data_IF_071959575344
#
_entry.id   IF_071959575344
#
_cell.length_a   1.000
_cell.length_b   1.000
_cell.length_c   1.000
_cell.angle_alpha   90.00
_cell.angle_beta   90.00
_cell.angle_gamma   90.00
#
_symmetry.space_group_name_H-M   'P 1'
#
loop_
_entity.id
_entity.type
_entity.pdbx_description
1 polymer ?
#
# COMPACT_ATOMS: atom_id res chain seq x y z
N UNK A 1 -2.47 17.46 15.24
CA UNK A 1 -2.98 17.26 13.79
C UNK A 1 -1.98 15.97 13.56
N UNK A 2 -2.50 14.74 13.68
CA UNK A 2 -2.30 13.59 13.20
C UNK A 2 -1.76 13.60 11.28
N UNK A 3 -0.84 13.31 10.63
CA UNK A 3 -1.27 13.63 9.34
C UNK A 3 -1.65 12.17 8.83
N UNK A 4 -3.02 11.89 8.92
CA UNK A 4 -3.64 10.40 9.13
C UNK A 4 -4.11 10.13 7.83
N UNK A 5 -3.56 10.97 6.46
CA UNK A 5 -3.73 10.52 5.45
C UNK A 5 -3.31 9.84 4.01
N UNK A 6 -2.50 9.12 5.31
CA UNK A 6 -1.69 7.68 5.46
C UNK A 6 -2.58 6.30 5.77
N UNK A 7 -3.43 6.10 6.26
CA UNK A 7 -4.23 4.86 6.90
C UNK A 7 -4.07 3.62 5.78
N UNK A 8 -5.19 2.88 6.24
CA UNK A 8 -5.58 1.49 5.48
C UNK A 8 -6.24 1.76 4.16
N UNK A 9 -7.06 2.39 4.26
CA UNK A 9 -7.61 3.30 3.01
C UNK A 9 -7.01 3.34 1.83
N UNK A 10 -6.05 3.96 2.18
CA UNK A 10 -5.08 4.18 1.15
C UNK A 10 -4.51 3.35 0.24
N UNK A 11 -5.63 3.65 -1.03
CA UNK A 11 -4.68 3.06 -2.16
C UNK A 11 -3.44 3.48 -3.50
N UNK A 12 -2.89 3.02 -3.82
CA UNK A 12 -1.93 2.90 -4.43
C UNK A 12 -1.52 2.35 -6.14
N UNK A 13 -2.23 3.12 -7.25
CA UNK A 13 -2.44 2.39 -8.21
C UNK A 13 -0.82 1.70 -8.64
N UNK A 14 -1.15 0.34 -9.53
CA UNK A 14 0.17 -0.57 -9.81
C UNK A 14 -0.14 -0.85 -11.24
N UNK A 15 0.72 -1.45 -11.85
CA UNK A 15 0.88 -2.40 -12.65
C UNK A 15 1.03 -3.60 -12.54
N UNK A 16 0.55 -4.96 -12.55
CA UNK A 16 0.77 -5.71 -12.03
C UNK A 16 0.44 -6.76 -13.43
N UNK A 17 1.75 -7.53 -13.49
CA UNK A 17 1.25 -8.41 -14.80
C UNK A 17 1.39 -8.15 -16.04
N UNK A 18 1.29 -6.55 -15.92
CA UNK A 18 1.06 -5.82 -17.42
C UNK A 18 -0.52 -5.02 -17.45
N UNK A 19 -1.12 -5.56 -16.06
CA UNK A 19 -2.88 -4.93 -15.66
C UNK A 19 -2.54 -4.09 -14.78
N UNK A 20 -3.15 -3.12 -15.07
CA UNK A 20 -3.83 -1.87 -13.88
C UNK A 20 -4.52 -2.87 -12.60
N UNK A 21 -3.58 -2.39 -11.67
CA UNK A 21 -4.20 -3.11 -10.11
C UNK A 21 -4.25 -1.85 -9.09
N UNK A 22 -5.41 -2.25 -8.08
CA UNK A 22 -5.18 -1.23 -7.21
C UNK A 22 -4.46 -1.67 -5.66
N UNK A 23 -3.73 -1.42 -5.56
CA UNK A 23 -3.25 -1.64 -3.81
C UNK A 23 -3.33 -1.08 -2.88
N UNK A 24 -3.79 -1.77 -1.70
CA UNK A 24 -4.13 -1.33 -0.41
C UNK A 24 -2.86 -0.73 0.77
N UNK A 25 -2.39 -0.23 1.49
CA UNK A 25 -1.20 -0.40 2.32
C UNK A 25 -1.91 -1.70 3.31
N UNK A 26 -1.29 -2.50 3.71
CA UNK A 26 -1.11 -3.27 4.78
C UNK A 26 -1.16 -3.25 6.25
N UNK A 27 0.81 -3.06 6.42
CA UNK A 27 1.65 -2.52 7.28
C UNK A 27 2.88 -2.67 7.07
N UNK A 28 3.72 -1.65 7.78
CA UNK A 28 5.08 -1.61 7.89
C UNK A 28 5.96 -2.62 8.60
N UNK A 29 6.87 -3.79 7.31
CA UNK A 29 7.87 -4.30 7.65
C UNK A 29 8.89 -3.45 7.82
N UNK A 30 9.58 -3.94 9.57
CA UNK A 30 10.65 -3.41 9.92
C UNK A 30 11.39 -4.16 9.62
N UNK A 31 11.58 -5.02 9.09
CA UNK A 31 12.47 -6.46 8.78
C UNK A 31 13.22 -5.74 7.97
N UNK A 32 12.61 -5.56 6.57
CA UNK A 32 13.16 -5.26 5.25
C UNK A 32 12.49 -3.54 5.13
N UNK A 33 12.34 -2.92 5.83
CA UNK A 33 12.43 -1.40 5.86
C UNK A 33 11.20 -0.94 4.75
N UNK A 34 10.10 -1.63 5.06
CA UNK A 34 9.31 -1.63 3.33
C UNK A 34 8.12 -1.93 3.63
N UNK A 35 7.03 -1.12 2.95
CA UNK A 35 5.77 -1.08 3.09
C UNK A 35 4.84 -2.65 2.33
N UNK A 36 4.25 -3.48 2.99
CA UNK A 36 3.66 -4.53 2.54
C UNK A 36 2.11 -3.88 2.28
N UNK A 37 2.33 -4.02 0.91
CA UNK A 37 0.69 -4.19 0.11
C UNK A 37 0.00 -5.00 -0.05
N UNK A 38 -1.52 -4.92 0.24
CA UNK A 38 -2.87 -6.06 -0.77
C UNK A 38 -3.42 -5.71 -1.58
N UNK A 39 -3.53 -6.61 -2.38
CA UNK A 39 -4.06 -6.67 -3.38
C UNK A 39 -5.76 -6.67 -3.14
N UNK A 40 -6.80 -5.76 -3.95
CA UNK A 40 -8.00 -5.68 -3.56
C UNK A 40 -8.82 -7.15 -3.96
#
# INVERSE_FOLDING_TARGET
MQLDAWDADTSVPAILDGEHSVLYREHYDSKTDAWVLRLA
#
